data_IF_335235504261
#
_entry.id   IF_335235504261
#
_cell.length_a   1.000
_cell.length_b   1.000
_cell.length_c   1.000
_cell.angle_alpha   90.00
_cell.angle_beta   90.00
_cell.angle_gamma   90.00
#
_symmetry.space_group_name_H-M   'P 1'
#
loop_
_entity.id
_entity.type
_entity.pdbx_description
1 polymer ?
#
# COMPACT_ATOMS: atom_id res chain seq x y z
N UNK A 1 26.22 12.51 10.39
CA UNK A 1 25.13 11.78 11.21
C UNK A 1 24.67 11.08 9.96
N UNK A 2 23.95 10.14 10.04
CA UNK A 2 23.43 9.56 9.04
C UNK A 2 21.70 9.71 9.01
N UNK A 3 21.79 10.58 7.31
CA UNK A 3 20.26 10.52 7.38
C UNK A 3 19.33 10.04 6.67
N UNK A 4 18.32 9.80 7.47
CA UNK A 4 17.49 8.52 6.73
C UNK A 4 16.52 8.88 5.33
N UNK A 5 16.53 7.64 4.78
CA UNK A 5 16.28 7.63 3.37
C UNK A 5 14.61 7.32 3.68
N UNK A 6 14.07 7.50 2.68
CA UNK A 6 12.15 7.27 2.42
C UNK A 6 12.19 7.33 0.81
N UNK A 7 11.25 6.52 0.77
CA UNK A 7 10.63 6.93 -0.84
C UNK A 7 9.22 6.43 -0.83
N UNK A 8 8.81 7.42 -1.87
CA UNK A 8 6.99 7.88 -1.91
C UNK A 8 6.70 7.30 -3.47
N UNK A 9 5.74 6.17 -3.65
CA UNK A 9 5.06 5.88 -4.54
C UNK A 9 3.79 6.60 -4.50
N UNK A 10 3.44 8.13 -5.19
CA UNK A 10 1.99 8.44 -5.11
C UNK A 10 1.13 7.57 -5.74
N UNK A 11 1.45 7.28 -6.39
CA UNK A 11 0.15 6.12 -7.20
C UNK A 11 0.34 4.90 -7.60
N UNK A 12 0.87 4.06 -6.69
CA UNK A 12 1.61 2.87 -7.22
C UNK A 12 0.45 1.71 -7.91
N UNK A 13 -0.71 2.11 -8.44
CA UNK A 13 -1.28 1.37 -8.94
C UNK A 13 -1.50 1.43 -10.68
N UNK A 14 -0.92 2.76 -10.46
CA UNK A 14 -1.12 3.26 -12.73
C UNK A 14 0.41 3.63 -12.85
N UNK A 15 1.55 2.17 -12.16
CA UNK A 15 2.52 1.94 -12.63
C UNK A 15 2.55 0.29 -13.22
N UNK A 16 0.90 -0.20 -12.88
CA UNK A 16 1.09 -1.61 -13.51
C UNK A 16 1.64 -2.57 -12.15
N UNK A 17 1.34 -3.69 -12.68
CA UNK A 17 2.29 -4.60 -12.13
C UNK A 17 3.44 -4.27 -11.50
N UNK A 18 3.91 -4.38 -10.37
CA UNK A 18 5.51 -4.28 -10.24
C UNK A 18 5.89 -6.08 -10.33
N UNK A 19 6.55 -6.45 -10.80
CA UNK A 19 7.30 -7.49 -10.68
C UNK A 19 8.19 -7.97 -9.48
N UNK A 20 7.95 -8.72 -8.54
CA UNK A 20 8.60 -8.96 -7.28
C UNK A 20 8.50 -7.69 -6.45
N UNK A 21 7.40 -6.99 -6.20
CA UNK A 21 6.88 -5.78 -5.08
C UNK A 21 7.25 -6.06 -3.93
N UNK A 22 7.02 -7.35 -3.56
CA UNK A 22 6.77 -7.42 -2.05
C UNK A 22 8.47 -7.80 -1.77
N UNK A 23 9.21 -8.68 -2.34
CA UNK A 23 10.74 -7.99 -2.27
C UNK A 23 11.53 -7.57 -2.17
N UNK A 24 11.09 -6.09 -3.00
CA UNK A 24 11.41 -5.20 -3.09
C UNK A 24 11.34 -4.43 -1.46
N UNK A 25 9.88 -4.39 -1.44
CA UNK A 25 9.38 -3.87 0.02
C UNK A 25 10.17 -4.39 1.50
N UNK A 26 10.44 -5.85 1.26
CA UNK A 26 11.24 -6.10 2.27
C UNK A 26 12.31 -5.86 2.43
N UNK A 27 12.80 -5.16 1.32
CA UNK A 27 14.57 -5.38 1.37
C UNK A 27 14.57 -3.94 1.30
N UNK A 28 13.85 -3.12 1.41
CA UNK A 28 13.89 -1.57 1.53
C UNK A 28 13.69 -1.49 3.27
N UNK A 29 12.88 -2.42 3.56
CA UNK A 29 12.21 -2.50 5.40
C UNK A 29 14.34 -2.79 5.84
N UNK A 30 14.79 -3.87 5.66
CA UNK A 30 15.86 -4.89 5.64
C UNK A 30 16.94 -3.38 5.93
N UNK A 31 17.17 -2.87 5.14
CA UNK A 31 18.10 -1.50 4.73
C UNK A 31 18.01 -0.09 5.48
N UNK A 32 16.86 -0.19 6.83
CA UNK A 32 16.27 0.61 7.58
C UNK A 32 15.50 1.79 6.02
N UNK A 33 15.38 1.45 5.11
CA UNK A 33 14.29 2.63 4.28
C UNK A 33 13.15 2.81 4.10
N UNK A 34 12.57 3.98 4.60
CA UNK A 34 11.25 4.41 4.89
C UNK A 34 10.43 3.99 3.48
N UNK A 35 8.92 3.50 3.25
CA UNK A 35 8.75 3.48 2.18
C UNK A 35 6.98 4.25 2.30
N UNK A 36 6.15 4.89 1.81
CA UNK A 36 4.80 5.44 1.48
C UNK A 36 4.27 4.59 -0.08
N UNK A 37 3.25 4.00 -0.28
CA UNK A 37 2.57 3.69 -0.91
C UNK A 37 0.84 4.51 -0.86
N UNK A 38 0.71 5.40 -2.15
CA UNK A 38 -0.40 6.32 -2.23
C UNK A 38 -1.08 5.42 -3.24
N UNK A 39 -2.70 4.84 -2.51
CA UNK A 39 -3.14 4.01 -3.61
C UNK A 39 -4.80 4.59 -3.17
N UNK A 40 -5.58 5.03 -4.72
CA UNK A 40 -6.61 5.63 -4.50
C UNK A 40 -7.73 4.58 -4.72
N UNK A 41 -7.67 2.86 -4.90
CA UNK A 41 -8.78 1.81 -5.35
C UNK A 41 -8.15 0.56 -4.78
N UNK A 42 -9.01 0.06 -3.92
CA UNK A 42 -8.07 -1.56 -2.93
C UNK A 42 -9.10 -2.04 -4.49
N UNK A 43 -9.63 -2.12 -4.95
CA UNK A 43 -10.36 -3.33 -6.27
C UNK A 43 -9.04 -3.32 -7.08
N UNK A 44 -8.15 -2.56 -7.80
CA UNK A 44 -7.35 -2.40 -9.09
C UNK A 44 -6.21 -2.85 -8.41
N UNK A 45 -5.88 -2.68 -7.07
CA UNK A 45 -5.07 -3.42 -6.69
C UNK A 45 -4.92 -5.28 -6.59
N UNK A 46 -6.16 -5.70 -6.51
CA UNK A 46 -6.64 -6.96 -6.42
C UNK A 46 -6.47 -7.12 -7.85
N UNK A 47 -7.31 -6.69 -8.92
CA UNK A 47 -7.27 -7.37 -10.06
C UNK A 47 -5.76 -7.51 -10.57
N UNK A 48 -4.72 -6.43 -10.07
CA UNK A 48 -3.38 -6.62 -10.93
C UNK A 48 -2.33 -7.70 -9.88
N UNK A 49 -2.63 -7.71 -9.26
CA UNK A 49 -1.74 -8.50 -7.65
C UNK A 49 -2.57 -9.92 -7.50
N UNK A 50 -3.71 -10.10 -7.95
CA UNK A 50 -4.77 -11.13 -7.30
C UNK A 50 -5.12 -10.49 -6.28
N UNK A 51 -6.27 -11.25 -5.22
CA UNK A 51 -6.99 -10.77 -3.81
C UNK A 51 -6.09 -11.32 -2.98
N UNK A 52 -5.28 -12.31 -3.04
CA UNK A 52 -4.06 -12.45 -1.87
C UNK A 52 -3.05 -12.31 -2.25
N UNK A 53 -2.45 -12.00 -3.47
CA UNK A 53 -1.04 -11.21 -3.54
C UNK A 53 -1.25 -9.38 -2.91
N UNK A 54 -2.43 -9.13 -3.57
CA UNK A 54 -2.40 -8.01 -2.83
C UNK A 54 -2.83 -7.49 -1.18
N UNK A 55 -3.43 -8.93 -0.82
CA UNK A 55 -3.61 -8.46 0.53
C UNK A 55 -2.45 -9.01 1.72
N UNK A 56 -1.44 -9.63 0.50
CA UNK A 56 0.39 -9.80 1.24
C UNK A 56 1.16 -8.16 1.11
N UNK A 57 0.60 -7.36 0.15
CA UNK A 57 1.57 -6.41 0.22
C UNK A 57 0.57 -5.57 0.82
N UNK A 58 -0.59 -5.52 1.29
CA UNK A 58 -1.25 -4.61 1.78
C UNK A 58 -0.84 -4.76 3.51
N UNK A 59 -0.19 -6.46 4.16
CA UNK A 59 0.51 -6.72 5.39
C UNK A 59 1.61 -5.70 5.18
N UNK A 60 2.37 -5.81 4.29
CA UNK A 60 3.31 -5.02 4.52
C UNK A 60 3.81 -3.79 5.24
N UNK A 61 2.37 -3.51 4.62
CA UNK A 61 2.64 -1.78 5.01
C UNK A 61 2.02 -1.64 6.83
N UNK A 62 2.86 -1.32 7.29
CA UNK A 62 2.46 -1.29 9.01
C UNK A 62 1.62 -0.39 9.34
N UNK A 63 1.61 1.18 9.08
CA UNK A 63 0.65 2.01 9.24
C UNK A 63 0.28 2.22 7.99
N UNK A 64 -1.24 2.50 8.12
CA UNK A 64 -2.48 2.51 6.48
C UNK A 64 -2.96 4.06 7.63
N UNK A 65 -2.87 4.62 6.28
CA UNK A 65 -3.84 6.49 6.46
C UNK A 65 -4.92 6.08 5.54
N UNK A 66 -5.89 6.38 6.21
CA UNK A 66 -7.28 6.40 4.97
C UNK A 66 -7.38 7.34 5.11
N UNK A 67 -7.79 8.36 3.55
CA UNK A 67 -8.39 9.78 3.36
C UNK A 67 -9.76 9.49 2.69
N UNK A 68 -10.69 9.55 3.81
CA UNK A 68 -12.33 10.00 3.69
C UNK A 68 -12.84 10.44 3.11
N UNK A 69 -12.40 11.48 2.44
CA UNK A 69 -12.77 12.47 1.94
C UNK A 69 -13.07 12.03 0.18
N UNK A 70 -12.84 11.13 -0.36
CA UNK A 70 -12.43 10.80 -1.84
C UNK A 70 -12.81 9.60 -1.96
N UNK A 71 -13.61 8.18 -1.14
CA UNK A 71 -13.49 7.18 -0.74
C UNK A 71 -15.19 6.89 -1.85
N UNK A 72 -14.90 6.47 -2.83
CA UNK A 72 -16.49 5.37 -3.45
C UNK A 72 -16.81 4.69 -1.45
N UNK A 73 -18.29 4.89 -1.84
CA UNK A 73 -18.99 4.39 -0.41
C UNK A 73 -19.16 3.09 -0.24
N UNK A 74 -18.36 2.08 -1.04
CA UNK A 74 -17.86 0.78 -0.86
C UNK A 74 -16.52 0.73 -0.27
N UNK A 75 -15.28 1.66 -0.58
CA UNK A 75 -13.92 1.66 0.06
C UNK A 75 -14.48 1.90 1.45
N UNK A 76 -14.88 2.92 1.79
CA UNK A 76 -15.26 3.79 3.00
C UNK A 76 -16.17 2.70 4.32
N UNK A 77 -16.98 1.51 3.71
CA UNK A 77 -17.26 0.63 4.43
C UNK A 77 -16.31 -0.46 4.93
N UNK A 78 -15.05 -0.68 4.28
CA UNK A 78 -14.14 -1.66 4.24
C UNK A 78 -13.10 -1.23 5.35
N UNK A 79 -12.82 0.65 4.68
CA UNK A 79 -12.08 1.41 5.42
C UNK A 79 -12.46 1.07 7.12
N UNK A 80 -13.78 1.40 7.39
CA UNK A 80 -14.46 1.47 8.95
C UNK A 80 -13.57 0.14 9.63
N UNK A 81 -14.19 -1.24 9.04
CA UNK A 81 -13.98 -2.53 9.31
C UNK A 81 -12.51 -2.61 9.68
N UNK A 82 -11.57 -2.47 8.95
CA UNK A 82 -10.11 -2.18 8.95
C UNK A 82 -9.39 -1.29 10.00
N UNK A 83 -10.06 -0.22 10.60
CA UNK A 83 -9.77 0.55 11.28
C UNK A 83 -10.47 0.45 12.87
N UNK A 84 -10.93 -0.53 13.02
CA UNK A 84 -11.44 -0.78 14.59
C UNK A 84 -12.18 -0.24 14.79
N UNK A 85 -13.54 0.42 14.38
CA UNK A 85 -14.16 1.25 14.46
C UNK A 85 -15.22 1.29 13.58
#
# INVERSE_FOLDING_TARGET
VPVGTGVYLDELLNLGRLDHLENMLATLRSRGIGYALGVQGDDQGKQLYTREGWGAIQKMCRHKLYFLGALDPRDASRSARRSGR
#
